data_IF_832807842456
#
_entry.id   IF_832807842456
#
_cell.length_a   1.000
_cell.length_b   1.000
_cell.length_c   1.000
_cell.angle_alpha   90.00
_cell.angle_beta   90.00
_cell.angle_gamma   90.00
#
_symmetry.space_group_name_H-M   'P 1'
#
loop_
_entity.id
_entity.type
_entity.pdbx_description
1 polymer ?
#
# COMPACT_ATOMS: atom_id res chain seq x y z
N UNK A 1 -14.59 6.13 51.98
CA UNK A 1 -13.69 4.67 52.71
C UNK A 1 -13.67 4.57 54.28
N UNK A 2 -15.04 4.35 54.75
CA UNK A 2 -15.09 4.28 56.34
C UNK A 2 -13.91 3.01 57.21
N UNK A 3 -13.40 3.88 58.33
CA UNK A 3 -12.68 2.45 58.75
C UNK A 3 -13.08 1.41 59.36
N UNK A 4 -12.69 0.53 59.35
CA UNK A 4 -13.18 -0.47 59.51
C UNK A 4 -12.57 -0.47 61.32
N UNK A 5 -13.13 0.21 62.54
CA UNK A 5 -12.52 0.01 63.48
C UNK A 5 -12.74 -1.49 64.64
N UNK A 6 -12.28 -2.51 64.47
CA UNK A 6 -11.90 -3.91 64.92
C UNK A 6 -12.15 -3.67 66.41
N UNK A 7 -13.39 -3.62 66.98
CA UNK A 7 -13.47 -3.78 68.61
C UNK A 7 -13.56 -5.65 68.42
N UNK A 8 -13.11 -6.06 68.82
CA UNK A 8 -12.90 -7.72 69.44
C UNK A 8 -14.26 -8.12 70.39
N UNK A 9 -15.50 -8.43 69.31
CA UNK A 9 -16.32 -8.98 70.14
C UNK A 9 -15.87 -9.78 71.93
N UNK A 10 -16.64 -8.90 72.56
CA UNK A 10 -16.52 -10.16 73.57
C UNK A 10 -17.93 -10.33 74.20
N UNK A 11 -18.33 -11.34 73.96
CA UNK A 11 -19.61 -11.90 74.88
C UNK A 11 -19.58 -12.28 76.58
N UNK A 12 -19.87 -11.15 76.98
CA UNK A 12 -20.31 -11.69 78.34
C UNK A 12 -20.51 -12.97 79.18
N UNK A 13 -19.75 -13.45 79.74
CA UNK A 13 -19.82 -15.20 80.69
C UNK A 13 -20.30 -15.12 81.71
N UNK A 14 -21.43 -15.54 82.19
CA UNK A 14 -22.56 -15.31 81.44
C UNK A 14 -23.64 -14.82 80.55
N UNK A 15 -23.59 -15.81 79.55
CA UNK A 15 -24.53 -14.35 78.28
C UNK A 15 -25.52 -13.60 79.12
N UNK A 16 -25.39 -12.29 78.80
CA UNK A 16 -26.75 -11.46 79.13
C UNK A 16 -27.46 -11.29 77.77
N UNK A 17 -28.55 -10.91 78.11
CA UNK A 17 -29.56 -10.18 77.29
C UNK A 17 -29.25 -9.18 76.56
N UNK A 18 -28.17 -8.73 77.00
CA UNK A 18 -27.57 -6.95 75.76
C UNK A 18 -26.51 -8.09 75.10
N UNK A 19 -26.35 -9.07 75.44
CA UNK A 19 -25.12 -9.91 74.28
C UNK A 19 -25.85 -10.09 73.04
N UNK A 20 -27.22 -10.21 73.17
CA UNK A 20 -27.89 -10.31 72.01
C UNK A 20 -28.13 -9.38 71.01
N UNK A 21 -28.42 -8.50 71.18
CA UNK A 21 -28.03 -6.82 70.76
C UNK A 21 -26.87 -6.69 70.20
N UNK A 22 -25.27 -7.12 70.86
CA UNK A 22 -24.25 -7.00 70.39
C UNK A 22 -24.22 -8.06 68.77
N UNK A 23 -24.67 -9.60 69.32
CA UNK A 23 -24.53 -10.17 67.84
C UNK A 23 -25.21 -9.87 66.64
N UNK A 24 -26.40 -9.28 67.49
CA UNK A 24 -27.65 -8.87 66.24
C UNK A 24 -26.73 -7.18 65.18
N UNK A 25 -26.01 -6.64 65.47
CA UNK A 25 -25.32 -5.58 65.31
C UNK A 25 -24.29 -6.27 64.46
N UNK A 26 -23.56 -7.31 65.23
CA UNK A 26 -22.35 -7.81 64.11
C UNK A 26 -23.10 -8.73 62.48
N UNK A 27 -24.19 -8.98 63.41
CA UNK A 27 -24.72 -10.12 62.04
C UNK A 27 -25.19 -9.15 61.01
N UNK A 28 -25.98 -7.86 61.24
CA UNK A 28 -26.38 -6.82 60.45
C UNK A 28 -24.79 -6.09 59.74
N UNK A 29 -23.86 -5.97 60.18
CA UNK A 29 -22.77 -5.64 59.61
C UNK A 29 -21.55 -6.43 58.63
N UNK A 30 -21.94 -7.77 58.86
CA UNK A 30 -21.46 -8.40 58.24
C UNK A 30 -22.50 -8.52 57.12
N UNK A 31 -23.93 -8.92 56.92
CA UNK A 31 -24.62 -8.82 56.56
C UNK A 31 -24.73 -7.61 54.97
N UNK A 32 -24.56 -6.59 55.16
CA UNK A 32 -24.06 -5.64 54.50
C UNK A 32 -22.67 -5.48 54.22
N UNK A 33 -21.82 -5.89 54.62
CA UNK A 33 -20.38 -5.88 54.21
C UNK A 33 -20.29 -6.89 52.80
N UNK A 34 -20.88 -8.38 53.14
CA UNK A 34 -21.38 -9.28 52.25
C UNK A 34 -22.33 -8.62 50.67
N UNK A 35 -23.09 -7.72 51.00
CA UNK A 35 -23.94 -7.00 49.49
C UNK A 35 -22.97 -6.40 49.16
N UNK A 36 -22.15 -5.72 49.98
CA UNK A 36 -21.19 -4.43 49.01
C UNK A 36 -20.27 -5.73 48.41
N UNK A 37 -19.54 -6.52 49.03
CA UNK A 37 -18.83 -7.50 47.90
C UNK A 37 -19.17 -8.00 46.87
N UNK A 38 -20.79 -8.34 47.03
CA UNK A 38 -21.49 -9.28 45.78
C UNK A 38 -21.71 -8.25 45.15
N UNK A 39 -21.98 -7.10 45.32
CA UNK A 39 -21.92 -5.81 44.34
C UNK A 39 -21.27 -5.84 43.28
N UNK A 40 -19.57 -5.70 44.03
CA UNK A 40 -18.29 -5.77 43.35
C UNK A 40 -17.97 -6.87 42.72
N UNK A 41 -18.44 -8.08 43.15
CA UNK A 41 -17.95 -9.11 42.17
C UNK A 41 -19.03 -9.18 41.13
N UNK A 42 -20.14 -8.93 41.31
CA UNK A 42 -20.98 -8.71 40.22
C UNK A 42 -20.46 -7.89 39.15
N UNK A 43 -20.06 -6.54 39.55
CA UNK A 43 -19.89 -5.20 38.82
C UNK A 43 -18.45 -5.96 37.79
N UNK A 44 -17.40 -6.72 38.21
CA UNK A 44 -16.47 -7.25 38.05
C UNK A 44 -16.57 -8.49 36.59
N UNK A 45 -17.82 -9.22 37.70
CA UNK A 45 -17.77 -10.51 36.36
C UNK A 45 -18.99 -10.50 35.28
N UNK A 46 -19.96 -9.23 35.29
CA UNK A 46 -20.71 -8.66 34.50
C UNK A 46 -19.69 -7.76 33.42
N UNK A 47 -18.56 -7.78 33.15
CA UNK A 47 -17.65 -7.04 32.42
C UNK A 47 -17.44 -5.44 32.00
N UNK A 48 -17.78 -4.95 33.45
CA UNK A 48 -17.89 -3.56 33.52
C UNK A 48 -16.55 -3.14 33.85
N UNK A 49 -15.20 -2.96 33.55
CA UNK A 49 -14.34 -2.71 34.48
C UNK A 49 -14.09 -1.17 33.65
N UNK A 50 -14.68 -0.14 34.45
CA UNK A 50 -13.96 1.13 34.37
C UNK A 50 -12.89 1.63 34.99
N UNK A 51 -11.81 1.70 34.39
CA UNK A 51 -10.30 1.59 34.09
C UNK A 51 -9.88 2.88 33.52
N UNK A 52 -9.11 3.76 34.35
CA UNK A 52 -8.56 5.21 33.89
C UNK A 52 -7.32 4.80 33.56
N UNK A 53 -6.66 4.00 34.33
CA UNK A 53 -5.32 3.26 33.80
C UNK A 53 -5.08 1.85 33.91
N UNK A 54 -4.97 1.29 33.18
CA UNK A 54 -4.49 -0.64 33.14
C UNK A 54 -3.61 -0.60 32.62
N UNK A 55 -2.39 -1.27 33.70
CA UNK A 55 -1.00 -1.96 33.77
C UNK A 55 -1.17 -3.28 34.16
N UNK A 56 -1.13 -3.85 32.48
CA UNK A 56 -1.14 -5.39 32.43
C UNK A 56 -0.09 -6.06 31.88
N UNK A 57 0.97 -7.24 31.61
CA UNK A 57 1.58 -7.53 30.44
C UNK A 57 1.27 -7.87 29.39
N UNK A 58 -0.04 -8.37 29.47
CA UNK A 58 -0.65 -8.41 28.52
C UNK A 58 -2.23 -8.44 28.68
N UNK A 59 -3.01 -8.37 27.79
CA UNK A 59 -4.78 -7.74 27.35
C UNK A 59 -5.05 -9.29 26.33
N UNK A 60 -5.57 -10.20 26.98
CA UNK A 60 -6.04 -11.17 25.68
C UNK A 60 -7.70 -11.15 25.64
N UNK A 61 -7.94 -10.42 24.44
CA UNK A 61 -9.55 -10.04 24.08
C UNK A 61 -9.85 -10.87 22.69
N UNK A 62 -11.26 -11.38 22.54
CA UNK A 62 -11.64 -11.74 21.42
C UNK A 62 -11.88 -10.44 20.59
N UNK A 63 -12.57 -9.15 21.38
CA UNK A 63 -12.83 -7.90 20.88
C UNK A 63 -12.70 -6.72 21.98
N UNK A 64 -12.26 -5.84 20.78
CA UNK A 64 -11.58 -4.55 21.20
C UNK A 64 -12.48 -3.90 20.76
N UNK A 65 -13.25 -2.01 21.46
CA UNK A 65 -13.99 -1.68 20.63
C UNK A 65 -13.43 -0.32 21.11
N UNK A 66 -12.65 0.62 19.96
CA UNK A 66 -11.71 1.77 20.81
C UNK A 66 -12.36 2.92 19.41
N UNK A 67 -11.77 3.74 20.23
CA UNK A 67 -12.38 5.00 19.10
C UNK A 67 -11.14 5.46 18.49
N UNK A 68 -10.17 5.67 19.11
CA UNK A 68 -8.37 5.82 19.24
C UNK A 68 -7.57 4.94 19.94
N UNK A 69 -6.74 4.41 18.86
CA UNK A 69 -5.60 3.35 19.79
C UNK A 69 -4.32 4.35 19.11
N UNK A 70 -3.59 4.89 20.80
CA UNK A 70 -2.53 5.64 20.63
C UNK A 70 -1.94 4.43 21.00
N UNK A 71 -0.57 3.65 20.32
CA UNK A 71 0.24 3.03 20.38
C UNK A 71 1.80 3.87 20.32
N UNK A 72 2.96 3.36 20.73
CA UNK A 72 4.40 3.88 20.37
C UNK A 72 4.69 2.55 19.37
N UNK A 73 4.47 1.11 19.13
CA UNK A 73 4.55 0.39 18.62
C UNK A 73 3.20 -0.68 19.04
N UNK A 74 3.10 -1.06 17.65
CA UNK A 74 2.29 -2.16 17.56
C UNK A 74 2.05 -3.31 16.27
N UNK A 75 2.58 -4.70 16.45
CA UNK A 75 2.86 -5.30 15.66
C UNK A 75 0.93 -6.05 15.52
N UNK A 76 0.47 -5.29 14.36
CA UNK A 76 -0.77 -5.65 14.17
C UNK A 76 -1.31 -7.01 13.34
N UNK A 77 -0.40 -7.71 12.43
CA UNK A 77 -0.68 -8.70 12.28
C UNK A 77 -1.62 -8.54 10.88
N UNK A 78 -2.47 -8.87 10.19
CA UNK A 78 -3.73 -8.67 9.39
C UNK A 78 -4.35 -7.60 9.63
N UNK A 79 -4.89 -6.48 9.28
CA UNK A 79 -5.94 -5.66 9.31
C UNK A 79 -6.29 -5.64 7.95
N UNK A 80 -8.28 -5.45 8.76
CA UNK A 80 -8.82 -4.64 7.84
C UNK A 80 -9.47 -3.47 7.94
N UNK A 81 -9.17 -2.97 7.11
CA UNK A 81 -9.77 -1.40 7.11
C UNK A 81 -10.19 -1.06 5.65
N UNK A 82 -11.22 0.18 6.07
CA UNK A 82 -11.53 0.49 5.19
C UNK A 82 -10.74 1.98 4.37
N UNK A 83 -10.30 2.83 4.94
CA UNK A 83 -9.10 3.78 5.06
C UNK A 83 -7.83 3.39 5.72
N UNK A 84 -6.86 3.55 5.52
CA UNK A 84 -5.93 3.91 6.14
C UNK A 84 -4.89 4.99 5.49
N UNK A 85 -5.08 5.72 6.82
CA UNK A 85 -3.63 7.06 6.49
C UNK A 85 -2.80 7.10 7.17
N UNK A 86 -1.52 7.28 6.59
CA UNK A 86 -0.13 7.02 7.73
C UNK A 86 0.40 8.23 7.12
N UNK A 87 1.48 8.59 8.08
CA UNK A 87 2.29 9.94 7.59
C UNK A 87 3.57 8.99 6.49
N UNK A 88 4.02 7.62 6.88
CA UNK A 88 4.62 6.83 5.80
C UNK A 88 4.28 5.19 6.04
N UNK A 89 4.36 4.80 4.71
CA UNK A 89 3.94 3.85 4.67
C UNK A 89 5.11 3.02 4.35
N UNK A 90 5.77 1.79 4.79
CA UNK A 90 7.09 1.02 3.99
C UNK A 90 6.21 -0.32 4.40
N UNK A 91 6.45 -0.65 2.60
CA UNK A 91 6.12 -1.95 2.09
C UNK A 91 6.61 -3.07 1.71
N UNK A 92 7.15 -3.96 1.87
CA UNK A 92 7.68 -4.77 0.63
C UNK A 92 6.67 -5.54 -0.46
N UNK A 93 5.76 -5.35 -0.42
CA UNK A 93 4.69 -5.54 -1.29
C UNK A 93 3.25 -4.92 -0.98
N UNK A 94 2.37 -3.72 -1.90
CA UNK A 94 1.08 -2.88 -1.39
C UNK A 94 0.14 -3.06 -3.03
N UNK A 95 -0.46 -4.40 -2.78
CA UNK A 95 -1.43 -4.25 -4.20
C UNK A 95 -2.79 -3.70 -4.17
N UNK A 96 -3.75 -3.47 -4.81
CA UNK A 96 -5.34 -3.43 -5.01
C UNK A 96 -5.78 -4.62 -4.85
N UNK A 97 -5.49 -5.25 -5.36
CA UNK A 97 -5.62 -6.73 -5.14
C UNK A 97 -4.94 -8.29 -4.72
N UNK A 98 -5.50 -9.49 -3.92
CA UNK A 98 -4.35 -10.43 -3.61
C UNK A 98 -4.52 -11.25 -4.73
N UNK A 99 -3.78 -11.60 -5.67
CA UNK A 99 -4.07 -12.63 -6.67
C UNK A 99 -4.92 -12.67 -7.44
N UNK A 100 -5.33 -11.75 -8.00
CA UNK A 100 -6.98 -11.63 -8.75
C UNK A 100 -6.18 -10.15 -9.85
N UNK A 101 -6.71 -10.08 -10.55
CA UNK A 101 -6.63 -9.03 -11.79
C UNK A 101 -7.81 -8.62 -12.13
N UNK A 102 -7.91 -6.95 -12.03
CA UNK A 102 -6.48 -6.24 -12.61
C UNK A 102 -6.48 -5.72 -11.25
N UNK A 103 -5.32 -5.48 -11.25
CA UNK A 103 -5.05 -5.04 -9.97
C UNK A 103 -3.28 -4.03 -10.41
N UNK A 104 -3.12 -3.03 -9.39
CA UNK A 104 -1.81 -2.26 -9.41
C UNK A 104 -1.05 -2.50 -8.09
N UNK A 105 0.34 -2.91 -8.37
CA UNK A 105 1.27 -3.36 -7.14
C UNK A 105 2.27 -2.52 -6.79
N UNK A 106 3.03 -2.33 -5.65
CA UNK A 106 3.98 -1.78 -5.91
C UNK A 106 5.39 -2.96 -5.58
N UNK A 107 6.27 -3.07 -5.89
CA UNK A 107 7.14 -4.34 -4.96
C UNK A 107 8.43 -3.87 -4.88
N UNK A 108 8.89 -4.49 -3.91
CA UNK A 108 10.91 -4.54 -3.51
C UNK A 108 11.96 -6.15 -4.19
N UNK A 109 11.19 -6.59 -4.85
CA UNK A 109 11.52 -8.38 -5.76
C UNK A 109 11.01 -8.00 -6.82
N UNK A 110 10.72 -7.44 -7.32
CA UNK A 110 9.82 -7.80 -9.00
C UNK A 110 9.92 -6.77 -9.79
N UNK A 111 8.81 -6.41 -10.46
CA UNK A 111 8.48 -4.66 -10.56
C UNK A 111 8.12 -3.79 -9.51
N UNK A 112 8.91 -2.75 -9.71
CA UNK A 112 9.01 -1.79 -8.48
C UNK A 112 7.30 -1.31 -8.60
N UNK A 113 7.28 -0.68 -9.75
CA UNK A 113 5.87 -0.29 -9.62
C UNK A 113 4.70 -1.11 -11.06
N UNK A 114 3.77 -1.70 -10.81
CA UNK A 114 2.96 -2.25 -12.08
C UNK A 114 1.90 -2.27 -11.64
N UNK A 115 0.69 -2.27 -13.36
CA UNK A 115 -0.52 -2.05 -13.28
C UNK A 115 -0.72 -3.33 -14.41
N UNK A 116 -1.17 -3.96 -13.99
CA UNK A 116 -1.80 -5.54 -14.44
C UNK A 116 -3.10 -5.24 -15.12
N UNK A 117 -3.41 -5.84 -16.22
CA UNK A 117 -4.69 -6.19 -16.57
C UNK A 117 -4.76 -7.92 -16.43
N UNK A 118 -4.08 -8.37 -16.67
CA UNK A 118 -3.86 -9.81 -16.56
C UNK A 118 -2.46 -10.42 -15.89
N UNK A 119 -2.42 -11.68 -16.00
CA UNK A 119 -0.71 -12.17 -15.72
C UNK A 119 0.42 -12.19 -16.93
N UNK A 120 -0.31 -11.64 -18.14
CA UNK A 120 0.78 -11.56 -19.19
C UNK A 120 0.59 -10.31 -19.91
N UNK A 121 -0.42 -9.64 -19.04
CA UNK A 121 -0.66 -8.28 -19.83
C UNK A 121 -0.69 -7.01 -18.89
N UNK A 122 0.62 -6.35 -18.97
CA UNK A 122 0.74 -5.37 -17.46
C UNK A 122 1.85 -4.17 -18.27
N UNK A 123 1.80 -3.03 -17.49
CA UNK A 123 2.96 -2.02 -17.76
C UNK A 123 3.33 -2.09 -16.46
N UNK A 124 4.88 -1.64 -16.21
CA UNK A 124 5.47 -1.69 -15.37
C UNK A 124 6.63 -1.30 -15.21
N UNK A 125 7.47 -0.50 -14.24
CA UNK A 125 8.90 -0.10 -13.99
C UNK A 125 9.45 -1.20 -13.57
N UNK A 126 10.68 -1.86 -14.50
CA UNK A 126 11.21 -2.89 -14.13
C UNK A 126 12.69 -2.99 -13.87
N UNK A 127 12.83 -3.09 -12.71
CA UNK A 127 14.20 -2.95 -12.27
C UNK A 127 15.28 -3.50 -13.01
N UNK A 128 14.94 -4.66 -13.72
CA UNK A 128 16.40 -5.74 -14.08
C UNK A 128 16.18 -6.04 -15.69
N UNK A 129 15.99 -4.82 -16.61
CA UNK A 129 15.52 -4.81 -17.97
C UNK A 129 16.72 -5.50 -18.03
N UNK A 130 16.30 -6.41 -19.29
CA UNK A 130 17.75 -7.64 -19.93
C UNK A 130 18.40 -6.20 -21.05
N UNK A 131 19.87 -6.07 -20.76
CA UNK A 131 20.43 -5.24 -21.84
C UNK A 131 20.27 -3.76 -21.83
N UNK A 132 19.90 -3.34 -19.85
CA UNK A 132 19.71 -2.24 -19.21
C UNK A 132 20.69 -2.27 -18.25
N UNK A 133 21.35 -0.77 -18.21
CA UNK A 133 22.18 -0.69 -16.64
C UNK A 133 20.86 0.18 -15.52
N UNK A 134 19.79 0.33 -16.23
CA UNK A 134 18.82 1.20 -15.36
C UNK A 134 17.65 0.60 -15.57
N UNK A 135 16.98 1.15 -14.27
CA UNK A 135 15.27 0.74 -14.82
C UNK A 135 14.81 1.11 -15.90
N UNK A 136 13.62 0.30 -16.57
CA UNK A 136 13.35 1.14 -17.69
C UNK A 136 11.48 0.54 -17.53
N UNK A 137 10.71 1.13 -18.24
CA UNK A 137 9.03 1.04 -18.69
C UNK A 137 9.16 -0.09 -20.03
N UNK A 138 8.20 -0.89 -18.91
CA UNK A 138 8.21 -2.18 -20.06
C UNK A 138 6.76 -2.22 -20.35
N UNK A 139 5.82 -2.31 -21.29
CA UNK A 139 5.10 -2.90 -21.65
C UNK A 139 4.46 -4.44 -22.43
N UNK A 140 4.27 -4.85 -21.50
CA UNK A 140 3.70 -6.47 -21.88
C UNK A 140 2.24 -6.73 -22.38
N UNK A 141 2.53 -7.46 -23.27
CA UNK A 141 1.04 -8.36 -23.94
C UNK A 141 1.27 -9.28 -24.05
N UNK A 142 0.70 -10.26 -24.68
CA UNK A 142 0.61 -11.71 -25.07
C UNK A 142 1.53 -12.01 -26.16
N UNK A 143 1.65 -11.56 -26.70
CA UNK A 143 2.50 -11.95 -28.37
C UNK A 143 3.56 -10.73 -28.69
N UNK A 144 3.85 -9.20 -27.89
CA UNK A 144 3.91 -8.24 -28.33
C UNK A 144 4.97 -7.79 -26.50
N UNK A 145 5.93 -7.56 -26.61
CA UNK A 145 6.97 -6.66 -25.86
C UNK A 145 6.92 -5.42 -26.33
N UNK A 146 6.80 -3.82 -25.65
CA UNK A 146 7.79 -3.03 -25.74
C UNK A 146 8.42 -2.14 -24.20
N UNK A 147 9.07 -1.76 -24.65
CA UNK A 147 10.01 -0.70 -23.37
C UNK A 147 10.90 0.31 -24.27
N UNK A 148 10.87 1.43 -23.08
CA UNK A 148 11.41 2.85 -22.53
C UNK A 148 12.27 1.68 -21.79
N UNK A 149 13.97 2.84 -21.88
CA UNK A 149 15.28 2.06 -21.23
C UNK A 149 16.36 3.26 -21.57
N UNK A 150 16.92 3.24 -20.84
CA UNK A 150 18.20 4.19 -21.60
C UNK A 150 18.93 3.07 -20.56
N UNK A 151 20.25 2.93 -21.74
CA UNK A 151 21.85 1.78 -21.66
C UNK A 151 22.53 2.26 -22.23
N UNK A 152 23.77 2.32 -21.39
CA UNK A 152 25.00 2.75 -21.90
C UNK A 152 24.83 4.91 -22.06
N UNK A 153 24.10 5.04 -21.24
CA UNK A 153 23.78 6.48 -21.48
C UNK A 153 23.35 7.10 -22.97
N UNK A 154 22.40 6.02 -23.90
CA UNK A 154 21.61 5.83 -24.89
C UNK A 154 19.94 5.87 -24.31
N UNK A 155 19.41 6.85 -24.51
CA UNK A 155 17.82 5.92 -24.56
C UNK A 155 17.13 5.60 -25.60
N UNK A 156 16.27 4.70 -25.19
CA UNK A 156 15.98 3.75 -26.29
C UNK A 156 14.44 3.60 -26.40
N UNK A 157 13.94 3.61 -27.55
CA UNK A 157 12.29 3.19 -27.16
C UNK A 157 12.43 1.97 -28.22
N UNK A 158 12.09 0.59 -27.85
CA UNK A 158 11.95 -0.91 -28.66
C UNK A 158 11.06 -1.20 -27.99
N UNK A 159 10.18 -2.31 -29.64
CA UNK A 159 9.31 -2.80 -29.81
C UNK A 159 9.78 -3.94 -30.28
N UNK A 160 8.90 -5.20 -30.20
CA UNK A 160 8.98 -6.20 -31.13
C UNK A 160 7.84 -6.24 -32.44
N UNK A 161 6.76 -5.32 -32.40
CA UNK A 161 5.91 -5.23 -33.16
C UNK A 161 6.67 -3.45 -33.83
N UNK A 162 5.39 -2.88 -34.44
CA UNK A 162 5.54 -1.26 -35.56
C UNK A 162 5.78 -0.40 -34.44
N UNK A 163 6.31 0.40 -34.60
CA UNK A 163 6.32 1.70 -33.24
C UNK A 163 5.87 2.99 -34.74
N UNK A 164 4.42 3.11 -33.91
CA UNK A 164 3.57 3.88 -34.43
C UNK A 164 3.64 5.36 -34.27
N UNK A 165 4.64 6.54 -34.26
CA UNK A 165 4.81 7.75 -33.99
C UNK A 165 3.97 8.66 -34.72
N UNK A 166 2.77 9.12 -34.28
CA UNK A 166 1.84 10.08 -35.44
C UNK A 166 1.52 11.23 -33.87
N UNK A 167 0.92 12.46 -34.75
CA UNK A 167 0.35 13.52 -34.40
C UNK A 167 -0.64 13.89 -34.71
N UNK A 168 -1.84 13.46 -34.25
CA UNK A 168 -3.07 13.82 -34.49
C UNK A 168 -3.32 15.27 -35.05
N UNK A 169 -2.90 16.08 -34.67
CA UNK A 169 -3.31 17.66 -34.90
C UNK A 169 -2.32 18.57 -35.56
N UNK A 170 -1.17 17.96 -35.68
CA UNK A 170 -0.01 18.67 -36.42
C UNK A 170 1.22 18.01 -36.39
N UNK A 171 2.74 18.14 -36.50
CA UNK A 171 3.49 17.86 -36.93
C UNK A 171 4.41 17.19 -36.20
N UNK A 172 5.24 15.77 -36.64
CA UNK A 172 6.03 15.24 -35.66
C UNK A 172 7.60 15.96 -35.89
N UNK A 173 8.26 16.21 -34.70
CA UNK A 173 9.27 16.81 -34.77
C UNK A 173 10.80 16.01 -34.70
N UNK A 174 11.56 15.84 -35.56
CA UNK A 174 12.43 14.98 -34.86
C UNK A 174 13.80 16.25 -35.25
N UNK A 175 14.32 16.33 -34.25
CA UNK A 175 15.92 16.55 -34.41
C UNK A 175 16.81 17.00 -32.69
N UNK A 176 17.81 17.48 -32.28
CA UNK A 176 17.93 17.60 -31.12
C UNK A 176 18.71 19.24 -30.78
N UNK A 177 18.95 19.14 -29.41
CA UNK A 177 18.95 20.51 -28.72
C UNK A 177 19.95 21.33 -28.69
N UNK A 178 21.59 20.44 -29.99
CA UNK A 178 23.25 21.42 -29.50
C UNK A 178 24.00 20.96 -30.60
N UNK A 179 23.78 19.47 -30.79
CA UNK A 179 24.26 18.33 -31.87
C UNK A 179 23.41 18.53 -33.03
N UNK A 180 24.12 18.88 -34.22
CA UNK A 180 23.19 19.50 -35.63
C UNK A 180 22.41 18.01 -35.53
N UNK A 181 21.12 17.69 -36.08
CA UNK A 181 20.62 16.78 -36.88
C UNK A 181 19.69 15.80 -36.04
N UNK A 182 18.90 15.16 -36.79
CA UNK A 182 18.51 13.48 -36.81
C UNK A 182 19.53 12.59 -37.74
N UNK A 183 19.70 11.78 -37.25
CA UNK A 183 20.67 10.32 -37.75
C UNK A 183 19.74 9.41 -38.99
N UNK A 184 19.42 9.71 -39.77
CA UNK A 184 18.86 8.81 -40.34
C UNK A 184 19.70 7.93 -41.19
N UNK A 185 19.66 6.48 -41.11
CA UNK A 185 20.56 5.51 -41.57
C UNK A 185 20.83 5.41 -43.07
N UNK A 186 19.52 5.54 -43.84
CA UNK A 186 19.53 5.76 -44.95
C UNK A 186 18.04 6.34 -45.55
N UNK A 187 17.91 7.09 -46.60
CA UNK A 187 16.98 7.96 -47.09
C UNK A 187 15.94 6.90 -47.86
N UNK A 188 16.69 5.72 -48.50
CA UNK A 188 15.76 4.79 -48.87
C UNK A 188 15.17 3.74 -47.50
N UNK A 189 14.77 4.35 -46.47
CA UNK A 189 14.02 3.82 -45.46
C UNK A 189 13.16 4.76 -45.06
N UNK A 190 13.11 5.89 -45.87
CA UNK A 190 11.86 6.67 -45.35
C UNK A 190 10.70 6.31 -46.22
N UNK A 191 9.77 5.64 -46.53
CA UNK A 191 8.95 5.33 -47.57
C UNK A 191 7.87 6.07 -47.76
N UNK A 192 7.47 7.21 -48.97
CA UNK A 192 5.91 8.20 -48.84
C UNK A 192 4.88 6.96 -49.47
N UNK A 193 4.09 6.79 -48.52
CA UNK A 193 2.79 5.20 -48.49
C UNK A 193 2.25 6.32 -49.18
N UNK A 194 2.11 7.33 -50.24
CA UNK A 194 1.10 7.99 -50.90
C UNK A 194 1.71 7.26 -52.21
N UNK A 195 2.58 7.28 -52.47
CA UNK A 195 3.33 6.90 -54.04
C UNK A 195 4.04 5.84 -53.97
N UNK A 196 4.18 5.17 -52.76
CA UNK A 196 4.88 3.51 -52.70
C UNK A 196 6.37 4.14 -53.12
N UNK A 197 7.19 5.55 -52.90
CA UNK A 197 8.64 5.78 -53.38
C UNK A 197 9.04 5.91 -52.02
N UNK A 198 10.66 5.74 -51.86
CA UNK A 198 11.52 6.56 -51.07
C UNK A 198 11.95 7.89 -51.28
N UNK A 199 12.10 8.23 -49.99
CA UNK A 199 13.03 9.71 -49.86
C UNK A 199 13.83 9.79 -50.90
N UNK A 200 14.61 8.61 -51.27
CA UNK A 200 16.21 8.26 -52.16
C UNK A 200 15.39 8.33 -53.27
N UNK A 201 14.39 7.89 -53.90
CA UNK A 201 14.17 7.45 -55.25
C UNK A 201 13.60 9.13 -55.72
N UNK A 202 12.70 9.63 -54.57
CA UNK A 202 12.28 11.17 -55.30
C UNK A 202 13.26 12.09 -55.22
N UNK A 203 14.29 11.77 -54.92
CA UNK A 203 15.52 12.63 -54.97
C UNK A 203 16.63 12.25 -55.95
N UNK A 204 16.34 10.90 -55.99
CA UNK A 204 17.02 10.73 -57.44
C UNK A 204 16.39 11.27 -58.46
N UNK A 205 15.37 11.06 -58.60
CA UNK A 205 14.45 11.61 -60.27
C UNK A 205 14.43 13.27 -60.16
N UNK A 206 14.43 13.41 -58.68
CA UNK A 206 14.35 15.14 -59.18
C UNK A 206 15.67 15.83 -59.55
N UNK A 207 17.07 14.55 -58.90
CA UNK A 207 18.33 15.32 -59.91
C UNK A 207 18.36 14.88 -61.17
N UNK A 208 17.69 13.74 -61.43
CA UNK A 208 17.82 13.34 -63.41
C UNK A 208 16.75 14.70 -63.88
N UNK A 209 16.04 14.86 -63.23
CA UNK A 209 15.26 16.09 -64.53
C UNK A 209 15.78 17.63 -64.42
N UNK A 210 16.67 17.51 -63.03
CA UNK A 210 17.35 18.74 -63.22
C UNK A 210 18.68 18.60 -64.03
N UNK A 211 18.96 18.11 -64.22
CA UNK A 211 20.05 17.40 -65.11
C UNK A 211 19.94 17.45 -66.34
N UNK A 212 18.80 16.83 -66.88
CA UNK A 212 18.33 17.27 -68.08
C UNK A 212 17.77 18.31 -68.51
N UNK A 213 17.88 19.17 -67.81
CA UNK A 213 17.54 20.99 -67.95
C UNK A 213 18.87 21.28 -67.47
N UNK A 214 19.92 21.04 -68.32
CA UNK A 214 21.10 21.15 -68.29
C UNK A 214 21.99 22.19 -67.22
N UNK A 215 21.29 21.81 -65.88
CA UNK A 215 21.79 22.10 -64.04
C UNK A 215 23.12 21.69 -64.41
#
# INVERSE_FOLDING_TARGET
MAQVTGFPIRLQAPPRTDDINILREYVARLANHYAELAKQVDFVVNGNIDAKNIRAKSIEAENISVDELSAISADLGHITAGLIEAVTIIGSYIATANGTFPRCELSSTGNLFAAYKSATEYTAFNPDMPGTSAPGLEFKSPSQNAQISIDEGLFYIRSEGVIHIVSETSYVVLGGLGTPGAIVYSWSKLLNVATDTTLQEELDNLSNRITALGG
#
